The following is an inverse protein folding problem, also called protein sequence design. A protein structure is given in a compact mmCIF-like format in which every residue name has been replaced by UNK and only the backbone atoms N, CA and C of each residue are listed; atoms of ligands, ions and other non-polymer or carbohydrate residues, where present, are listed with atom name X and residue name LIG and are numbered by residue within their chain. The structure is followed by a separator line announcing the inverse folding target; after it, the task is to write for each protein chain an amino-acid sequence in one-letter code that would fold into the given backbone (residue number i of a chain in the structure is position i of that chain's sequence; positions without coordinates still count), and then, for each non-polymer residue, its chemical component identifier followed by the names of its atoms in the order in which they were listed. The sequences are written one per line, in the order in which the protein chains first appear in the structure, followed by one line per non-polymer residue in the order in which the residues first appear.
data_IF_305883595583
#
_entry.id   IF_305883595583
#
_cell.length_a   1.000
_cell.length_b   1.000
_cell.length_c   1.000
_cell.angle_alpha   90.00
_cell.angle_beta   90.00
_cell.angle_gamma   90.00
#
_symmetry.space_group_name_H-M   'P 1'
#
loop_
_entity.id
_entity.type
_entity.pdbx_description
1 polymer ?
#
# COMPACT_ATOMS: atom_id res chain seq x y z
N UNK A 1 -1.20 18.59 -14.63
CA UNK A 1 -0.12 19.35 -14.33
C UNK A 1 1.24 18.63 -14.31
N UNK A 2 1.38 17.36 -13.76
CA UNK A 2 2.52 16.70 -14.58
C UNK A 2 2.97 16.57 -16.10
N UNK A 3 1.83 16.43 -16.82
CA UNK A 3 2.01 15.96 -17.87
C UNK A 3 2.08 17.68 -18.59
N UNK A 4 1.61 18.62 -18.00
CA UNK A 4 2.27 19.99 -18.34
C UNK A 4 3.74 20.39 -18.45
N UNK A 5 3.60 20.08 -17.32
CA UNK A 5 5.15 19.95 -17.03
C UNK A 5 6.85 18.91 -17.93
N UNK A 6 5.95 18.04 -19.10
CA UNK A 6 6.56 16.96 -19.44
C UNK A 6 6.92 15.50 -18.65
N UNK A 7 6.23 15.34 -17.83
CA UNK A 7 5.91 14.00 -17.03
C UNK A 7 5.06 12.90 -17.51
N UNK A 8 5.25 12.13 -17.69
CA UNK A 8 4.61 11.21 -18.07
C UNK A 8 3.95 9.92 -17.14
N UNK A 9 2.66 9.74 -16.25
CA UNK A 9 3.02 9.24 -15.19
C UNK A 9 1.77 7.91 -15.49
N UNK A 10 0.89 8.63 -16.64
CA UNK A 10 -0.41 7.61 -16.80
C UNK A 10 0.36 6.28 -17.83
N UNK A 11 1.41 6.05 -17.86
CA UNK A 11 1.87 4.89 -18.65
C UNK A 11 1.26 3.46 -17.87
N UNK A 12 1.00 2.36 -19.03
CA UNK A 12 1.14 0.94 -18.45
C UNK A 12 2.32 0.44 -18.30
N UNK A 13 3.39 0.82 -18.43
CA UNK A 13 4.38 0.12 -18.07
C UNK A 13 5.32 1.12 -17.09
N UNK A 14 6.35 0.49 -16.35
CA UNK A 14 7.07 1.24 -15.09
C UNK A 14 8.44 1.90 -16.65
N UNK A 15 8.57 1.25 -17.16
CA UNK A 15 9.53 1.90 -18.24
C UNK A 15 9.32 2.62 -18.83
N UNK A 16 7.99 2.75 -19.55
CA UNK A 16 7.55 4.38 -19.99
C UNK A 16 7.70 5.57 -19.40
N UNK A 17 7.17 5.02 -18.07
CA UNK A 17 7.17 6.05 -16.86
C UNK A 17 8.16 7.27 -16.65
N UNK A 18 7.75 8.64 -17.14
CA UNK A 18 8.13 9.57 -17.09
C UNK A 18 8.38 10.33 -16.22
N UNK A 19 9.02 10.65 -15.21
CA UNK A 19 8.87 11.76 -13.37
C UNK A 19 9.64 12.61 -13.79
N UNK A 20 10.18 13.37 -14.38
CA UNK A 20 11.57 14.11 -14.30
C UNK A 20 11.16 15.09 -15.48
N UNK A 21 11.65 16.40 -15.38
CA UNK A 21 11.41 17.57 -16.42
C UNK A 21 12.64 18.00 -16.00
N UNK A 22 13.32 18.98 -16.92
CA UNK A 22 14.01 20.19 -16.70
C UNK A 22 13.57 21.79 -16.08
N UNK A 23 14.62 21.91 -15.15
CA UNK A 23 14.66 22.77 -14.59
C UNK A 23 14.30 24.44 -15.25
N UNK A 24 13.24 25.29 -15.43
CA UNK A 24 13.27 26.11 -15.99
C UNK A 24 14.07 26.94 -16.49
N UNK A 25 15.03 27.34 -15.69
CA UNK A 25 16.27 28.64 -15.13
C UNK A 25 17.24 27.59 -15.65
N UNK A 26 17.70 26.64 -15.45
CA UNK A 26 18.87 25.83 -15.14
C UNK A 26 18.85 24.46 -15.95
N UNK A 27 19.31 24.16 -17.55
CA UNK A 27 18.54 23.28 -17.87
C UNK A 27 19.64 22.20 -17.68
N UNK A 28 20.79 22.18 -16.79
CA UNK A 28 21.56 20.85 -16.59
C UNK A 28 20.94 20.21 -15.30
N UNK A 29 19.94 20.87 -14.64
CA UNK A 29 19.19 20.18 -13.33
C UNK A 29 17.94 19.98 -13.57
N UNK A 30 17.88 18.41 -13.23
CA UNK A 30 16.50 17.31 -13.14
C UNK A 30 15.76 17.78 -12.21
N UNK A 31 13.69 18.38 -12.23
CA UNK A 31 13.07 18.55 -11.15
C UNK A 31 12.45 17.13 -11.19
N UNK A 32 12.42 16.46 -9.92
CA UNK A 32 11.64 15.20 -10.15
C UNK A 32 10.48 15.40 -9.35
N UNK A 33 9.36 14.93 -9.95
CA UNK A 33 7.81 14.88 -9.85
C UNK A 33 7.50 13.05 -8.49
N UNK A 34 7.24 13.99 -7.70
CA UNK A 34 7.15 12.48 -6.89
C UNK A 34 5.31 12.47 -5.87
N UNK A 35 4.79 11.56 -6.21
CA UNK A 35 3.24 11.73 -5.76
C UNK A 35 3.78 11.52 -3.92
N UNK A 36 2.56 11.92 -3.47
CA UNK A 36 2.69 11.93 -1.72
C UNK A 36 2.27 10.88 -1.49
N UNK A 37 3.05 10.03 -0.90
CA UNK A 37 2.41 8.64 -0.69
C UNK A 37 1.25 7.94 0.45
N UNK A 38 1.10 8.99 1.34
CA UNK A 38 -0.17 9.03 1.68
C UNK A 38 -1.53 9.14 0.72
N UNK A 39 -1.42 10.29 0.18
CA UNK A 39 -2.50 10.42 -0.79
C UNK A 39 -2.41 9.54 -1.35
N UNK A 40 -1.44 8.72 -2.17
CA UNK A 40 -1.82 7.35 -3.31
C UNK A 40 -2.49 6.25 -1.87
N UNK A 41 -1.83 6.44 -0.75
CA UNK A 41 -2.12 4.84 0.19
C UNK A 41 -3.88 5.37 0.09
N UNK A 42 -4.23 6.17 0.48
CA UNK A 42 -6.24 6.74 0.72
C UNK A 42 -6.44 6.32 -0.32
N UNK A 43 -6.22 6.38 -1.71
CA UNK A 43 -6.76 6.43 -3.04
C UNK A 43 -6.66 4.63 -3.39
N UNK A 44 -6.05 4.26 -2.89
CA UNK A 44 -5.49 2.83 -2.95
C UNK A 44 -6.65 2.23 -1.86
N UNK A 45 -6.80 2.83 -0.86
CA UNK A 45 -7.48 2.29 0.12
C UNK A 45 -9.17 2.35 -0.74
N UNK A 46 -9.45 3.84 -0.88
CA UNK A 46 -10.88 3.70 -1.19
C UNK A 46 -11.18 2.63 -2.68
N UNK A 47 -10.27 3.04 -3.44
CA UNK A 47 -11.15 1.74 -4.57
C UNK A 47 -10.70 0.70 -4.07
N UNK A 48 -10.39 -0.34 -3.30
CA UNK A 48 -10.54 -1.54 -2.71
C UNK A 48 -11.74 -1.32 -1.64
N UNK A 49 -12.16 -0.53 -1.49
CA UNK A 49 -13.58 -0.37 -0.64
C UNK A 49 -14.76 -0.50 -2.03
N UNK A 50 -14.32 0.52 -2.42
CA UNK A 50 -15.51 0.81 -3.76
C UNK A 50 -15.80 -0.36 -4.30
N UNK A 51 -14.62 -1.18 -4.62
CA UNK A 51 -14.66 -2.30 -5.51
C UNK A 51 -14.63 -3.95 -4.51
N UNK A 52 -14.62 -3.43 -2.94
CA UNK A 52 -15.14 -4.34 -2.10
C UNK A 52 -13.98 -5.84 -1.72
N UNK A 53 -12.86 -5.48 -2.65
CA UNK A 53 -11.88 -5.93 -2.83
C UNK A 53 -11.52 -6.68 -1.61
N UNK A 54 -10.57 -5.80 -0.60
CA UNK A 54 -10.15 -6.00 0.73
C UNK A 54 -10.88 -6.25 1.32
N UNK A 55 -12.01 -5.13 1.61
CA UNK A 55 -12.96 -5.49 2.48
C UNK A 55 -13.31 -6.60 3.21
N UNK A 56 -13.33 -7.65 2.15
CA UNK A 56 -13.49 -9.16 2.60
C UNK A 56 -12.93 -9.75 3.33
N UNK A 57 -11.84 -9.67 3.00
CA UNK A 57 -10.31 -10.29 3.95
C UNK A 57 -10.37 -9.37 5.09
N UNK A 58 -9.97 -8.40 5.28
CA UNK A 58 -10.34 -7.25 6.39
C UNK A 58 -11.83 -7.42 7.54
N UNK A 59 -12.78 -7.44 6.82
CA UNK A 59 -13.95 -7.89 7.49
C UNK A 59 -13.81 -9.15 8.04
N UNK A 60 -13.66 -10.33 6.95
CA UNK A 60 -13.78 -11.53 7.97
C UNK A 60 -12.52 -11.31 9.29
N UNK A 61 -11.42 -10.64 9.21
CA UNK A 61 -10.62 -10.63 10.33
C UNK A 61 -11.48 -10.26 11.08
N UNK A 62 -11.97 -8.78 11.13
CA UNK A 62 -12.33 -8.03 12.15
C UNK A 62 -13.94 -8.66 12.75
N UNK A 63 -14.46 -9.36 11.90
CA UNK A 63 -15.68 -10.18 12.51
C UNK A 63 -15.24 -11.37 13.59
N UNK A 64 -13.79 -12.23 13.35
CA UNK A 64 -13.27 -12.99 13.31
C UNK A 64 -13.19 -12.67 15.10
N UNK A 65 -12.42 -11.26 15.23
CA UNK A 65 -11.62 -10.60 16.57
C UNK A 65 -12.92 -10.19 17.24
N UNK A 66 -14.23 -9.93 16.79
CA UNK A 66 -15.27 -9.36 17.61
C UNK A 66 -15.94 -10.43 18.02
N UNK A 67 -16.39 -11.79 17.39
CA UNK A 67 -16.66 -12.87 17.54
C UNK A 67 -15.92 -13.42 18.97
N UNK A 68 -13.91 -13.69 18.90
CA UNK A 68 -13.62 -14.07 19.64
C UNK A 68 -13.20 -12.95 20.84
N UNK A 69 -13.95 -11.49 21.17
CA UNK A 69 -13.34 -10.92 22.16
C UNK A 69 -11.58 -10.73 21.88
N UNK A 70 -10.94 -10.77 21.01
CA UNK A 70 -9.64 -10.75 20.82
C UNK A 70 -8.85 -10.56 19.73
N UNK A 71 -7.88 -9.42 19.89
CA UNK A 71 -7.33 -8.98 18.47
C UNK A 71 -5.88 -9.74 18.34
N UNK A 72 -5.34 -10.03 17.05
CA UNK A 72 -4.10 -10.40 16.56
C UNK A 72 -3.13 -9.66 16.63
N UNK A 73 -3.23 -8.52 17.56
CA UNK A 73 -2.03 -7.31 17.35
C UNK A 73 -1.91 -5.97 16.42
N UNK A 74 -3.23 -6.46 16.24
CA UNK A 74 -3.76 -5.38 14.61
C UNK A 74 -4.28 -4.35 15.65
N UNK A 75 -4.49 -3.40 14.21
CA UNK A 75 -5.59 -2.34 14.98
C UNK A 75 -7.58 -2.26 14.01
N UNK A 76 -7.40 -3.13 13.35
CA UNK A 76 -8.59 -2.63 13.00
C UNK A 76 -9.63 -2.76 14.06
N UNK A 77 -10.87 -2.04 13.65
CA UNK A 77 -11.99 -1.52 14.09
C UNK A 77 -12.93 -1.22 13.25
N UNK A 78 -14.38 -1.45 13.69
CA UNK A 78 -15.55 -0.68 12.65
C UNK A 78 -15.22 0.48 11.84
N UNK A 79 -14.82 1.16 12.40
CA UNK A 79 -14.16 2.69 11.77
C UNK A 79 -13.27 2.52 10.52
N UNK A 80 -12.62 1.01 10.62
CA UNK A 80 -11.80 0.65 9.52
C UNK A 80 -12.78 -0.42 8.09
N UNK A 81 -13.79 -1.12 8.97
CA UNK A 81 -14.76 -1.34 7.99
C UNK A 81 -15.68 -0.29 7.20
N UNK A 82 -16.51 0.57 7.81
CA UNK A 82 -17.37 1.76 7.76
C UNK A 82 -16.12 3.02 7.30
N UNK A 83 -15.44 2.66 6.94
CA UNK A 83 -14.38 3.83 6.72
C UNK A 83 -14.83 5.07 5.68
N UNK A 84 -16.39 5.16 4.81
CA UNK A 84 -16.65 5.71 3.45
C UNK A 84 -16.74 7.07 4.14
N UNK A 85 -17.20 7.16 6.02
CA UNK A 85 -17.22 8.62 5.93
C UNK A 85 -15.82 9.39 6.55
N UNK A 86 -14.58 8.76 6.77
CA UNK A 86 -13.81 8.52 7.55
C UNK A 86 -12.47 8.27 5.97
N UNK A 87 -13.08 8.57 4.90
CA UNK A 87 -12.11 8.21 3.62
C UNK A 87 -11.39 9.28 3.37
N UNK A 88 -11.04 9.96 3.55
CA UNK A 88 -10.03 10.86 3.84
C UNK A 88 -8.49 10.74 5.19
N UNK A 89 -8.77 9.89 6.16
CA UNK A 89 -8.25 9.51 7.07
C UNK A 89 -7.08 8.35 7.03
N UNK A 90 -5.79 9.25 6.32
CA UNK A 90 -4.73 8.44 6.28
C UNK A 90 -4.67 6.70 7.01
N UNK A 91 -4.48 7.43 8.34
CA UNK A 91 -4.32 6.67 9.80
C UNK A 91 -4.81 5.02 9.45
N UNK A 92 -6.42 5.39 8.88
CA UNK A 92 -7.41 4.26 8.63
C UNK A 92 -7.13 3.76 7.45
N UNK A 93 -6.43 3.98 6.19
CA UNK A 93 -6.33 2.96 5.49
C UNK A 93 -4.69 2.98 5.68
N UNK A 94 -3.40 3.47 6.34
CA UNK A 94 -1.89 2.58 6.74
C UNK A 94 -2.42 1.49 7.68
N UNK A 95 -3.62 1.63 8.63
CA UNK A 95 -3.95 0.43 9.65
C UNK A 95 -4.22 -0.68 8.82
N UNK A 96 -5.40 -0.48 7.84
CA UNK A 96 -6.02 -1.49 7.66
C UNK A 96 -4.74 -2.32 6.41
N UNK A 97 -3.97 -1.67 5.67
CA UNK A 97 -3.12 -2.30 4.98
C UNK A 97 -1.65 -2.11 5.63
N UNK A 98 -1.80 -2.90 7.06
CA UNK A 98 -0.52 -3.04 7.43
C UNK A 98 -0.13 -4.22 7.83
N UNK A 99 1.26 -4.50 7.81
CA UNK A 99 2.20 -5.49 7.55
C UNK A 99 1.46 -6.39 8.92
N UNK A 100 0.66 -5.93 10.31
CA UNK A 100 0.10 -6.72 11.00
C UNK A 100 -1.04 -7.01 10.26
N UNK A 101 -1.99 -6.67 9.74
CA UNK A 101 -3.38 -7.13 9.13
C UNK A 101 -2.38 -8.59 8.01
N UNK A 102 -1.63 -8.00 7.47
CA UNK A 102 -1.51 -9.76 6.98
C UNK A 102 -0.78 -10.95 7.66
N UNK A 103 -0.10 -10.33 8.86
CA UNK A 103 0.38 -11.60 9.98
C UNK A 103 -0.84 -12.39 10.65
N UNK A 104 -1.86 -11.45 10.68
CA UNK A 104 -3.46 -11.87 11.33
C UNK A 104 -3.98 -13.07 10.08
N UNK A 105 -4.27 -12.41 9.01
CA UNK A 105 -4.49 -13.44 7.97
C UNK A 105 -3.83 -14.40 8.02
N UNK A 106 -2.52 -15.10 8.09
CA UNK A 106 -1.75 -15.49 7.92
C UNK A 106 -1.83 -16.41 9.14
N UNK A 107 -2.22 -16.06 10.12
CA UNK A 107 -2.36 -16.72 11.61
C UNK A 107 -3.63 -17.33 11.43
N UNK A 108 -4.99 -16.96 10.87
CA UNK A 108 -5.96 -17.44 11.09
C UNK A 108 -6.06 -18.80 9.92
N UNK A 109 -5.20 -18.75 8.87
CA UNK A 109 -4.75 -19.79 7.94
C UNK A 109 -4.43 -20.89 8.56
N UNK A 110 -3.46 -20.06 9.48
CA UNK A 110 -2.33 -21.87 10.25
C UNK A 110 -3.30 -21.81 11.27
N UNK A 111 -4.43 -21.34 11.71
CA UNK A 111 -5.64 -21.90 12.34
C UNK A 111 -6.94 -22.89 11.67
N UNK A 112 -6.30 -22.87 10.92
CA UNK A 112 -7.24 -24.24 9.75
C UNK A 112 -8.50 -23.71 9.34
N UNK A 113 -8.20 -22.39 9.49
CA UNK A 113 -10.39 -21.29 9.46
C UNK A 113 -10.45 -20.97 7.59
N UNK A 114 -11.51 -21.97 7.37
CA UNK A 114 -11.94 -21.90 6.10
C UNK A 114 -11.90 -20.67 5.58
N UNK A 115 -12.43 -19.27 5.88
CA UNK A 115 -12.57 -18.19 5.30
C UNK A 115 -11.25 -17.75 5.23
N UNK A 116 -10.21 -18.07 5.94
CA UNK A 116 -9.20 -17.59 5.09
C UNK A 116 -8.12 -18.44 4.51
N UNK A 117 -8.75 -19.13 3.97
CA UNK A 117 -7.79 -20.49 3.18
C UNK A 117 -7.27 -20.00 1.93
N UNK A 118 -7.56 -19.25 1.53
CA UNK A 118 -7.28 -18.38 0.10
C UNK A 118 -6.52 -16.96 0.16
N UNK A 119 -6.27 -16.46 1.85
CA UNK A 119 -5.90 -14.94 1.91
C UNK A 119 -4.64 -14.93 1.49
N UNK A 120 -3.47 -16.04 0.81
CA UNK A 120 -2.13 -15.38 0.21
C UNK A 120 -2.15 -14.30 -0.33
N UNK A 121 -2.49 -13.86 -1.50
CA UNK A 121 -2.14 -13.14 -2.50
C UNK A 121 -2.99 -11.81 -1.82
N UNK A 122 -3.69 -12.00 -0.90
CA UNK A 122 -4.29 -10.57 -0.08
C UNK A 122 -2.81 -10.00 1.07
N UNK A 123 -3.09 -11.12 1.79
CA UNK A 123 -1.42 -11.25 2.69
C UNK A 123 -0.31 -10.36 1.77
N UNK A 124 -0.06 -11.27 0.71
CA UNK A 124 1.34 -10.53 0.52
C UNK A 124 0.98 -8.92 -0.31
N UNK A 125 0.23 -8.74 -1.08
CA UNK A 125 -0.17 -7.24 -1.73
C UNK A 125 -1.14 -6.74 -0.51
N UNK A 126 -1.21 -6.86 1.19
CA UNK A 126 -0.95 -5.93 1.91
C UNK A 126 0.45 -5.66 2.52
N UNK A 127 1.35 -6.62 2.68
CA UNK A 127 2.64 -6.59 2.94
C UNK A 127 3.60 -5.63 2.08
N UNK A 128 3.31 -5.99 0.67
CA UNK A 128 3.89 -4.73 -0.68
C UNK A 128 3.67 -3.85 0.07
N UNK A 129 2.16 -3.20 0.12
CA UNK A 129 1.73 -2.07 0.20
C UNK A 129 2.26 -1.17 1.37
N UNK A 130 1.96 -1.69 2.44
CA UNK A 130 2.99 -1.40 3.94
C UNK A 130 4.68 -1.26 3.37
N UNK A 131 5.10 -1.60 2.48
CA UNK A 131 6.94 -1.88 2.60
C UNK A 131 6.70 -0.37 1.92
N UNK A 132 5.85 -0.20 0.47
CA UNK A 132 5.76 0.91 -0.34
C UNK A 132 5.28 2.25 0.44
N UNK A 133 4.77 2.50 1.44
CA UNK A 133 4.21 3.15 2.11
C UNK A 133 5.32 3.83 3.20
N UNK A 134 6.01 2.95 3.98
CA UNK A 134 6.92 2.90 4.77
C UNK A 134 8.26 3.66 4.64
N UNK A 135 8.38 2.98 3.41
CA UNK A 135 10.00 3.46 2.46
C UNK A 135 9.82 4.79 3.20
N UNK A 136 9.16 5.87 2.06
CA UNK A 136 9.22 7.01 1.77
C UNK A 136 8.62 8.00 3.01
N UNK A 137 8.07 6.94 4.39
CA UNK A 137 7.53 7.93 5.43
C UNK A 137 8.29 7.36 6.72
N UNK A 138 9.73 7.56 6.30
CA UNK A 138 10.83 7.23 7.54
C UNK A 138 11.24 7.84 8.44
N UNK A 139 10.73 8.25 9.41
CA UNK A 139 10.97 9.76 10.52
C UNK A 139 12.14 9.66 11.26
N UNK A 140 12.75 8.06 11.93
CA UNK A 140 13.67 7.84 13.14
C UNK A 140 14.96 7.35 12.69
N UNK A 141 15.61 8.42 13.06
CA UNK A 141 17.36 8.06 12.27
C UNK A 141 17.63 6.64 12.87
N UNK A 142 16.97 6.09 14.40
CA UNK A 142 17.73 4.94 14.80
C UNK A 142 16.23 3.37 14.09
N UNK A 143 15.56 3.61 13.58
CA UNK A 143 14.91 2.83 13.01
C UNK A 143 15.35 1.42 12.56
N UNK A 144 14.87 0.25 12.10
CA UNK A 144 15.66 -0.96 12.23
C UNK A 144 15.02 -1.46 10.48
N UNK A 145 15.79 -2.23 10.22
CA UNK A 145 15.67 -3.01 8.45
C UNK A 145 14.93 -1.57 7.79
N UNK A 146 13.80 -2.35 6.94
CA UNK A 146 13.49 -1.16 5.77
C UNK A 146 12.71 0.55 6.43
N UNK A 147 12.19 0.45 7.75
CA UNK A 147 12.35 1.72 7.98
C UNK A 147 13.08 2.61 8.09
N UNK A 148 14.30 2.39 8.21
CA UNK A 148 15.58 3.20 7.64
C UNK A 148 15.97 4.19 6.95
N UNK A 149 16.23 5.22 7.20
CA UNK A 149 16.10 5.98 6.62
C UNK A 149 17.30 6.82 5.58
N UNK A 150 17.43 6.83 4.02
CA UNK A 150 18.05 6.44 3.59
C UNK A 150 19.08 6.90 3.51
N UNK A 151 20.09 6.62 3.05
CA UNK A 151 21.91 6.44 3.10
C UNK A 151 22.37 5.69 2.00
N UNK A 152 23.24 6.38 1.48
CA UNK A 152 24.63 5.20 0.47
C UNK A 152 24.77 3.94 0.83
N UNK A 153 24.75 3.42 1.87
CA UNK A 153 24.57 1.84 2.40
C UNK A 153 23.52 0.99 2.27
N UNK A 154 22.22 1.84 2.11
CA UNK A 154 21.13 0.98 1.82
C UNK A 154 20.16 1.32 1.06
N UNK A 155 20.76 2.56 -0.11
CA UNK A 155 20.20 3.08 -0.92
C UNK A 155 19.78 2.01 -2.39
N UNK A 156 20.58 1.45 -2.29
CA UNK A 156 20.91 0.55 -3.49
C UNK A 156 19.21 -0.67 -3.12
N UNK A 157 19.49 -1.23 -2.07
CA UNK A 157 18.46 -2.33 -1.74
C UNK A 157 17.33 -1.91 -1.46
N UNK A 158 17.17 -0.42 -1.21
CA UNK A 158 15.77 0.31 -1.21
C UNK A 158 15.11 0.09 -2.44
N UNK A 159 15.85 0.53 -3.26
CA UNK A 159 15.77 1.33 -4.83
C UNK A 159 15.36 -0.65 -5.29
N UNK A 160 16.25 -1.40 -5.12
CA UNK A 160 15.21 -2.77 -6.06
C UNK A 160 14.38 -3.20 -5.24
N UNK A 161 14.23 -2.93 -4.03
CA UNK A 161 12.90 -3.46 -3.55
C UNK A 161 11.81 -2.74 -3.96
N UNK A 162 11.64 -1.23 -3.53
CA UNK A 162 10.68 -0.48 -4.45
C UNK A 162 10.19 -1.26 -6.00
N UNK A 163 11.18 -0.96 -6.48
CA UNK A 163 11.12 -1.36 -8.45
C UNK A 163 10.68 -2.89 -8.01
N UNK A 164 10.86 -4.23 -6.94
CA UNK A 164 10.49 -4.98 -7.02
C UNK A 164 8.92 -5.27 -6.63
N UNK A 165 8.47 -4.20 -5.69
CA UNK A 165 6.99 -4.24 -5.55
C UNK A 165 6.31 -2.99 -6.11
N UNK A 166 6.58 -2.49 -6.76
CA UNK A 166 6.32 -1.50 -8.10
C UNK A 166 5.99 -2.62 -8.84
N UNK A 167 6.58 -3.47 -9.72
CA UNK A 167 6.60 -4.30 -10.52
C UNK A 167 5.55 -5.15 -10.39
N UNK A 168 5.21 -6.03 -9.24
CA UNK A 168 4.11 -6.22 -8.80
C UNK A 168 2.92 -6.18 -8.81
N UNK A 169 3.02 -4.32 -8.11
CA UNK A 169 1.45 -3.82 -8.31
C UNK A 169 0.96 -3.42 -9.33
N UNK A 170 1.87 -3.24 -10.25
CA UNK A 170 1.47 -3.07 -11.77
C UNK A 170 0.80 -4.27 -12.45
N UNK A 171 1.24 -5.17 -12.38
CA UNK A 171 0.78 -6.52 -12.93
C UNK A 171 -0.86 -7.14 -12.42
N UNK A 172 -0.94 -6.41 -11.17
CA UNK A 172 -2.22 -6.19 -10.58
C UNK A 172 -3.68 -6.12 -11.33
N UNK A 173 -4.42 -6.95 -12.04
CA UNK A 173 -6.04 -6.11 -12.17
C UNK A 173 -7.01 -6.59 -11.58
N UNK A 174 -8.19 -5.24 -11.54
CA UNK A 174 -9.17 -5.71 -10.56
C UNK A 174 -10.05 -6.69 -11.68
N UNK A 175 -10.70 -8.14 -11.10
CA UNK A 175 -11.57 -8.76 -11.60
C UNK A 175 -12.81 -7.70 -12.09
N UNK A 176 -12.72 -7.91 -13.49
CA UNK A 176 -14.46 -7.27 -14.26
C UNK A 176 -15.44 -7.70 -13.69
N UNK A 177 -15.61 -8.85 -12.78
CA UNK A 177 -16.80 -9.13 -12.17
C UNK A 177 -17.24 -8.66 -11.36
N UNK A 178 -17.26 -7.09 -11.03
CA UNK A 178 -17.69 -6.52 -10.02
C UNK A 178 -18.20 -5.45 -10.05
N UNK A 179 -18.08 -4.85 -11.59
CA UNK A 179 -18.25 -3.65 -12.11
C UNK A 179 -19.77 -3.20 -12.15
N UNK A 180 -21.35 -4.15 -11.18
CA UNK A 180 -22.74 -3.63 -11.52
C UNK A 180 -22.86 -2.89 -10.27
#
# INVERSE_FOLDING_TARGET
MAELLGCHVHEISYEDTKTTFEHPTRPTEKVHFIFDASDALKLLHNLLGDKKVLQSAAYALHQLQMFEGLRAANKLTQAHIEFCRQRMKVKLAAQTLSSSVAKALLFAKQLGLPEFSNCEVTRKFIQDTDRCFELPSSRSPVARTYKRPFNQANIQGSSQMIKGVGQNLMQLELSSANLQ
#
